data_IF_758758526428
#
_entry.id   IF_758758526428
#
_cell.length_a   1.000
_cell.length_b   1.000
_cell.length_c   1.000
_cell.angle_alpha   90.00
_cell.angle_beta   90.00
_cell.angle_gamma   90.00
#
_symmetry.space_group_name_H-M   'P 1'
#
loop_
_entity.id
_entity.type
_entity.pdbx_description
1 polymer ?
#
# COMPACT_ATOMS: atom_id res chain seq x y z
N UNK A 1 5.97 20.85 45.16
CA UNK A 1 5.24 20.34 44.20
C UNK A 1 5.68 18.82 43.98
N UNK A 2 5.03 17.82 44.63
CA UNK A 2 5.30 16.49 44.41
C UNK A 2 5.96 15.55 42.95
N UNK A 3 7.59 15.59 42.65
CA UNK A 3 7.39 15.11 41.79
C UNK A 3 6.79 13.90 41.27
N UNK A 4 6.26 13.47 41.34
CA UNK A 4 5.35 11.99 41.36
C UNK A 4 4.23 13.35 40.02
N UNK A 5 3.86 14.46 40.65
CA UNK A 5 2.73 15.07 39.30
C UNK A 5 3.11 15.45 38.23
N UNK A 6 4.56 15.61 38.43
CA UNK A 6 5.17 15.65 37.06
C UNK A 6 5.15 14.89 36.16
N UNK A 7 5.33 13.28 36.40
CA UNK A 7 5.25 12.22 35.82
C UNK A 7 4.03 11.90 35.09
N UNK A 8 3.35 11.91 35.97
CA UNK A 8 1.57 11.49 35.51
C UNK A 8 1.44 12.65 34.29
N UNK A 9 2.00 13.98 34.09
CA UNK A 9 1.53 15.00 33.33
C UNK A 9 2.25 14.83 31.78
N UNK A 10 3.42 13.50 31.84
CA UNK A 10 4.53 13.88 30.59
C UNK A 10 3.88 12.23 30.24
N UNK A 11 3.61 11.00 30.62
CA UNK A 11 3.01 10.28 30.38
C UNK A 11 1.71 10.09 29.05
N UNK A 12 0.37 10.60 29.33
CA UNK A 12 -0.34 10.69 28.48
C UNK A 12 0.51 11.21 27.21
N UNK A 13 1.55 12.42 26.63
CA UNK A 13 1.81 13.25 26.18
C UNK A 13 2.32 11.96 25.01
N UNK A 14 3.14 10.98 25.55
CA UNK A 14 4.33 10.02 24.98
C UNK A 14 3.37 9.07 24.36
N UNK A 15 2.12 8.91 25.22
CA UNK A 15 1.27 7.42 24.34
C UNK A 15 0.43 8.66 23.13
N UNK A 16 -0.01 10.00 23.29
CA UNK A 16 -0.47 10.60 22.34
C UNK A 16 0.38 10.31 20.89
N UNK A 17 1.88 10.67 21.07
CA UNK A 17 3.02 10.23 19.62
C UNK A 17 2.57 9.22 18.66
N UNK A 18 2.54 8.03 19.87
CA UNK A 18 2.47 6.81 18.97
C UNK A 18 0.98 6.30 18.41
N UNK A 19 0.22 6.59 19.24
CA UNK A 19 -1.36 6.68 18.10
C UNK A 19 -1.57 7.11 17.00
N UNK A 20 -1.14 8.30 16.58
CA UNK A 20 -1.32 9.26 15.11
C UNK A 20 -0.70 8.10 14.16
N UNK A 21 -0.13 7.65 14.12
CA UNK A 21 1.17 6.59 13.17
C UNK A 21 0.10 5.47 12.86
N UNK A 22 -0.24 4.95 13.92
CA UNK A 22 -1.16 3.57 14.40
C UNK A 22 -2.58 3.90 13.74
N UNK A 23 -3.22 4.91 13.87
CA UNK A 23 -4.43 5.51 13.18
C UNK A 23 -4.65 5.76 11.96
N UNK A 24 -3.27 6.67 11.34
CA UNK A 24 -3.25 6.90 9.96
C UNK A 24 -3.01 5.23 9.36
N UNK A 25 -2.21 4.70 9.35
CA UNK A 25 -2.12 3.29 9.04
C UNK A 25 -3.63 2.47 8.55
N UNK A 26 -4.18 2.31 9.99
CA UNK A 26 -5.53 1.75 9.92
C UNK A 26 -6.39 2.30 8.96
N UNK A 27 -6.55 4.39 9.16
CA UNK A 27 -7.61 4.38 8.04
C UNK A 27 -7.14 3.96 6.77
N UNK A 28 -5.94 3.97 6.61
CA UNK A 28 -5.50 3.44 4.94
C UNK A 28 -5.95 2.26 4.57
N UNK A 29 -6.01 1.38 5.77
CA UNK A 29 -6.36 0.05 5.41
C UNK A 29 -8.01 -0.36 5.23
N UNK A 30 -8.76 0.26 5.95
CA UNK A 30 -9.88 0.64 5.43
C UNK A 30 -10.34 1.66 4.54
N UNK A 31 -9.71 2.78 3.86
CA UNK A 31 -9.58 3.30 2.75
C UNK A 31 -9.19 2.04 1.56
N UNK A 32 -8.49 1.12 1.20
CA UNK A 32 -8.32 0.55 0.61
C UNK A 32 -9.11 -0.54 0.74
N UNK A 33 -9.78 -0.93 1.72
CA UNK A 33 -10.45 -1.75 1.48
C UNK A 33 -12.41 -1.69 0.88
N UNK A 34 -12.53 -0.57 1.26
CA UNK A 34 -13.72 0.18 0.96
C UNK A 34 -14.24 1.09 -0.25
N UNK A 35 -13.20 1.60 -0.43
CA UNK A 35 -12.96 3.26 -1.49
C UNK A 35 -11.86 2.77 -2.36
N UNK A 36 -10.75 1.86 -1.98
CA UNK A 36 -9.16 1.99 -3.26
C UNK A 36 -8.65 3.00 -3.03
N UNK A 37 -7.40 2.98 -3.28
CA UNK A 37 -6.21 3.57 -2.71
C UNK A 37 -5.93 3.86 -4.90
N UNK A 38 -5.47 5.36 -4.68
CA UNK A 38 -4.91 6.30 -5.91
C UNK A 38 -3.96 5.32 -6.57
N UNK A 39 -3.74 4.31 -7.17
CA UNK A 39 -2.62 3.47 -7.96
C UNK A 39 -2.05 3.02 -9.17
N UNK A 40 -0.74 2.85 -10.20
CA UNK A 40 -1.04 2.35 -10.94
C UNK A 40 -0.41 1.13 -11.06
N UNK A 41 -1.34 0.32 -11.85
CA UNK A 41 -1.24 -1.35 -11.96
C UNK A 41 -0.15 -1.10 -13.17
N UNK A 42 1.58 -2.07 -13.38
CA UNK A 42 1.78 -2.06 -14.33
C UNK A 42 1.66 -3.84 -14.61
N UNK A 43 1.72 -4.39 -15.46
CA UNK A 43 1.71 -5.70 -15.96
C UNK A 43 2.84 -5.73 -17.11
N UNK A 44 4.09 -6.69 -16.78
CA UNK A 44 5.14 -6.98 -17.72
C UNK A 44 4.76 -8.72 -17.97
N UNK A 45 5.81 -8.65 -19.26
CA UNK A 45 6.32 -10.01 -19.59
C UNK A 45 6.96 -10.42 -18.75
N UNK A 46 6.99 -11.47 -18.03
CA UNK A 46 7.20 -12.50 -16.77
C UNK A 46 8.95 -12.80 -17.54
N UNK A 47 8.86 -13.39 -18.93
CA UNK A 47 9.87 -13.45 -19.55
C UNK A 47 10.99 -12.23 -20.29
N UNK A 48 10.51 -11.42 -20.57
CA UNK A 48 11.36 -10.30 -21.05
C UNK A 48 11.18 -8.85 -20.35
N UNK A 49 10.23 -8.67 -19.06
CA UNK A 49 10.39 -7.64 -18.26
C UNK A 49 9.84 -6.25 -18.97
N UNK A 50 9.48 -6.40 -19.84
CA UNK A 50 8.63 -5.27 -21.02
C UNK A 50 7.06 -4.98 -20.34
N UNK A 51 6.85 -3.30 -20.04
CA UNK A 51 5.66 -3.73 -19.72
C UNK A 51 4.58 -4.14 -20.89
N UNK A 52 3.49 -4.53 -20.33
CA UNK A 52 2.39 -4.98 -21.39
C UNK A 52 1.10 -4.08 -21.20
N UNK A 53 1.00 -3.70 -20.11
CA UNK A 53 -0.04 -3.04 -20.21
C UNK A 53 0.04 -1.91 -18.97
N UNK A 54 -0.79 -0.64 -18.38
CA UNK A 54 -0.66 0.19 -17.43
C UNK A 54 -2.15 0.35 -17.43
N UNK A 55 -2.67 0.13 -16.13
CA UNK A 55 -3.97 0.55 -15.54
C UNK A 55 -3.76 1.58 -14.19
N UNK A 56 -4.72 2.22 -14.17
CA UNK A 56 -4.55 3.62 -13.48
C UNK A 56 -6.09 3.98 -13.10
N UNK A 57 -5.91 4.07 -11.57
CA UNK A 57 -7.50 4.43 -10.88
C UNK A 57 -7.36 3.91 -9.29
N UNK A 58 -8.26 3.67 -9.23
CA UNK A 58 -9.22 3.05 -7.39
C UNK A 58 -8.34 1.85 -7.58
N UNK A 59 -7.58 1.24 -7.05
CA UNK A 59 -7.54 -0.01 -6.90
C UNK A 59 -7.49 -0.70 -5.89
N UNK A 60 -7.79 -2.04 -5.36
CA UNK A 60 -7.84 -2.59 -4.36
C UNK A 60 -7.76 -4.09 -4.87
N UNK A 61 -6.72 -4.82 -4.17
CA UNK A 61 -7.03 -6.29 -3.94
C UNK A 61 -7.86 -6.81 -3.80
N UNK A 62 -8.24 -8.01 -4.48
CA UNK A 62 -9.59 -9.15 -4.40
C UNK A 62 -9.51 -10.11 -3.76
N UNK A 63 -9.50 -10.22 -2.12
CA UNK A 63 -8.61 -11.24 -1.90
C UNK A 63 -10.26 -12.52 -1.98
N UNK A 64 -11.13 -12.00 -1.89
CA UNK A 64 -12.18 -13.37 -2.28
C UNK A 64 -12.32 -13.62 -3.70
N UNK A 65 -12.03 -13.23 -4.90
CA UNK A 65 -11.62 -13.79 -6.06
C UNK A 65 -10.40 -14.63 -5.59
N UNK A 66 -10.73 -15.63 -5.16
CA UNK A 66 -9.48 -17.24 -5.33
C UNK A 66 -9.35 -17.84 -6.75
N UNK A 67 -8.40 -17.15 -7.37
CA UNK A 67 -7.66 -17.48 -8.34
C UNK A 67 -6.64 -17.93 -8.11
N UNK A 68 -6.63 -19.32 -8.46
CA UNK A 68 -4.82 -19.82 -8.95
C UNK A 68 -4.26 -19.75 -9.42
N UNK A 69 -3.07 -19.56 -8.93
CA UNK A 69 -1.77 -18.67 -9.24
C UNK A 69 -1.97 -17.82 -10.64
N UNK A 70 -3.15 -16.78 -9.94
CA UNK A 70 -3.28 -15.27 -10.64
C UNK A 70 -3.40 -14.20 -9.37
N UNK A 71 -3.14 -13.15 -9.50
CA UNK A 71 -3.58 -11.68 -8.75
C UNK A 71 -5.21 -11.06 -8.97
N UNK A 72 -6.03 -10.88 -8.40
CA UNK A 72 -7.44 -10.59 -8.64
C UNK A 72 -7.47 -8.82 -8.01
N UNK A 73 -7.93 -8.18 -8.91
CA UNK A 73 -7.92 -6.70 -8.56
C UNK A 73 -9.35 -5.91 -8.98
N UNK A 74 -9.53 -4.94 -8.07
CA UNK A 74 -10.32 -4.13 -8.40
C UNK A 74 -10.09 -2.68 -8.86
N UNK A 75 -9.84 -2.51 -10.09
CA UNK A 75 -10.05 -1.46 -10.41
C UNK A 75 -11.28 -0.35 -10.97
N UNK A 76 -11.44 0.78 -10.05
CA UNK A 76 -12.37 1.60 -10.39
C UNK A 76 -13.96 0.31 -10.80
N UNK A 77 -13.39 -0.22 -9.46
CA UNK A 77 -14.81 -1.16 -9.22
C UNK A 77 -14.83 -2.16 -9.83
N UNK A 78 -14.33 -2.42 -11.16
CA UNK A 78 -14.16 -3.60 -12.54
C UNK A 78 -13.19 -4.48 -11.86
N UNK A 79 -13.30 -5.86 -12.38
CA UNK A 79 -12.38 -6.90 -12.15
C UNK A 79 -11.41 -6.74 -13.07
N UNK A 80 -10.04 -6.79 -12.80
CA UNK A 80 -8.44 -7.10 -13.58
C UNK A 80 -8.30 -8.47 -13.08
N UNK A 81 -7.90 -9.54 -13.51
CA UNK A 81 -7.33 -10.91 -13.50
C UNK A 81 -6.08 -11.27 -14.00
N UNK A 82 -4.73 -11.28 -13.21
CA UNK A 82 -3.98 -11.47 -14.16
C UNK A 82 -2.93 -12.82 -13.45
N UNK A 83 -2.26 -13.40 -14.49
CA UNK A 83 -1.16 -14.51 -14.06
C UNK A 83 0.24 -13.92 -14.11
N UNK A 84 0.19 -13.22 -15.03
CA UNK A 84 1.48 -12.18 -15.73
C UNK A 84 2.29 -11.08 -13.91
N UNK A 85 3.28 -11.00 -14.27
CA UNK A 85 4.43 -10.37 -13.59
C UNK A 85 3.77 -8.91 -13.89
N UNK A 86 3.57 -8.27 -12.05
CA UNK A 86 3.15 -6.86 -12.12
C UNK A 86 3.67 -6.34 -11.08
N UNK A 87 3.64 -4.66 -10.75
CA UNK A 87 4.03 -3.95 -9.86
C UNK A 87 3.06 -2.83 -9.74
N UNK A 88 2.47 -3.04 -8.12
CA UNK A 88 1.57 -1.93 -7.94
C UNK A 88 1.88 -0.62 -7.43
N UNK A 89 1.99 0.42 -7.43
CA UNK A 89 2.29 1.79 -6.94
C UNK A 89 1.53 2.73 -6.24
N UNK A 90 1.66 2.76 -5.63
CA UNK A 90 0.92 3.97 -4.92
C UNK A 90 1.56 5.44 -5.73
N UNK A 91 -0.08 6.41 -6.44
CA UNK A 91 0.61 7.38 -6.96
C UNK A 91 1.50 8.85 -6.43
N UNK A 92 2.26 8.68 -6.20
CA UNK A 92 3.15 9.72 -5.15
C UNK A 92 4.60 9.17 -4.70
N UNK A 93 4.58 7.87 -4.62
CA UNK A 93 5.19 7.10 -4.02
C UNK A 93 6.83 7.93 -5.08
N UNK A 94 7.67 8.42 -4.28
CA UNK A 94 8.72 8.49 -4.13
C UNK A 94 10.07 7.23 -4.50
N UNK A 95 10.40 6.64 -5.88
CA UNK A 95 11.32 5.54 -5.78
C UNK A 95 13.62 5.87 -5.45
N UNK A 96 13.68 5.88 -4.43
CA UNK A 96 15.12 5.52 -4.13
C UNK A 96 15.70 4.83 -5.58
N UNK A 97 16.96 5.74 -6.01
CA UNK A 97 17.24 4.84 -7.11
C UNK A 97 18.49 3.49 -6.52
N UNK A 98 18.08 2.47 -6.87
CA UNK A 98 19.18 1.27 -6.55
C UNK A 98 20.36 1.50 -6.82
N UNK A 99 20.97 1.21 -5.64
CA UNK A 99 22.83 0.72 -6.12
C UNK A 99 22.74 -0.01 -6.87
N UNK A 100 22.74 0.16 -7.79
CA UNK A 100 23.93 -1.00 -9.10
C UNK A 100 24.70 -1.08 -8.00
N UNK A 101 24.89 -2.78 -8.01
CA UNK A 101 25.79 -3.07 -7.60
C UNK A 101 26.63 -3.14 -9.15
N UNK A 102 27.91 -2.52 -9.37
CA UNK A 102 28.98 -2.82 -10.62
C UNK A 102 29.55 -4.27 -10.39
N UNK A 103 29.59 -5.17 -11.63
CA UNK A 103 30.06 -5.89 -10.96
C UNK A 103 31.94 -6.32 -10.75
#
# INVERSE_FOLDING_TARGET
MKPYLKLLLILPVLFAVTACEKVSNTAKNIQSDWIGLDRKIEIYSCYTGKVLKTYKGSVRLNPDDKIGGATSFLVDGKKLHTNMCYVVTEIGIKEEPSVESTP
#
